data_IF_047353784949
#
_entry.id   IF_047353784949
#
_cell.length_a   1.000
_cell.length_b   1.000
_cell.length_c   1.000
_cell.angle_alpha   90.00
_cell.angle_beta   90.00
_cell.angle_gamma   90.00
#
_symmetry.space_group_name_H-M   'P 1'
#
loop_
_entity.id
_entity.type
_entity.pdbx_description
1 polymer ?
#
# COMPACT_ATOMS: atom_id res chain seq x y z
N UNK A 1 -27.24 36.63 -15.99
CA UNK A 1 -28.73 37.58 -15.19
C UNK A 1 -28.99 36.74 -14.51
N UNK A 2 -29.20 37.58 -12.79
CA UNK A 2 -29.96 37.28 -11.71
C UNK A 2 -30.23 36.52 -10.96
N UNK A 3 -29.99 36.44 -9.68
CA UNK A 3 -29.59 37.26 -8.65
C UNK A 3 -29.49 35.83 -7.48
N UNK A 4 -28.57 36.30 -6.65
CA UNK A 4 -28.24 37.04 -5.35
C UNK A 4 -29.35 37.27 -4.17
N UNK A 5 -29.07 36.80 -3.18
CA UNK A 5 -29.58 37.36 -1.96
C UNK A 5 -29.28 36.23 -0.67
N UNK A 6 -28.19 36.19 0.03
CA UNK A 6 -28.13 36.97 1.88
C UNK A 6 -29.35 36.25 2.44
N UNK A 7 -28.52 35.52 3.56
CA UNK A 7 -29.45 35.89 4.61
C UNK A 7 -27.51 35.78 6.21
N UNK A 8 -27.38 36.51 6.50
CA UNK A 8 -26.80 36.54 7.85
C UNK A 8 -27.49 36.72 8.89
N UNK A 9 -27.06 35.65 9.73
CA UNK A 9 -28.09 36.12 10.98
C UNK A 9 -26.55 35.87 12.34
N UNK A 10 -26.29 37.38 12.73
CA UNK A 10 -25.88 37.68 13.90
C UNK A 10 -26.80 37.05 15.17
N UNK A 11 -25.69 36.07 15.92
CA UNK A 11 -25.92 36.00 17.26
C UNK A 11 -25.21 36.65 18.59
N UNK A 12 -25.47 37.95 18.90
CA UNK A 12 -24.86 38.39 20.12
C UNK A 12 -25.68 37.53 21.75
N UNK A 13 -24.77 37.04 22.29
CA UNK A 13 -25.20 36.91 23.84
C UNK A 13 -24.11 36.75 24.30
N UNK A 14 -23.56 38.32 25.46
CA UNK A 14 -24.28 38.50 26.50
C UNK A 14 -23.40 37.74 27.49
N UNK A 15 -22.46 38.71 28.12
CA UNK A 15 -21.84 38.63 29.36
C UNK A 15 -22.80 38.45 30.68
N UNK A 16 -22.53 37.86 31.72
CA UNK A 16 -22.63 37.85 33.05
C UNK A 16 -21.72 37.75 33.96
N UNK A 17 -21.32 39.33 34.51
CA UNK A 17 -20.90 39.50 35.48
C UNK A 17 -21.70 38.94 36.66
N UNK A 18 -21.71 38.28 37.70
CA UNK A 18 -21.88 38.52 39.09
C UNK A 18 -20.44 38.67 39.95
N UNK A 19 -20.32 39.95 40.50
CA UNK A 19 -19.93 40.67 41.77
C UNK A 19 -20.31 40.16 42.78
N UNK A 20 -19.76 39.50 43.80
CA UNK A 20 -19.89 39.68 45.18
C UNK A 20 -19.15 39.98 45.99
N UNK A 21 -19.56 41.24 47.26
CA UNK A 21 -18.86 42.06 48.19
C UNK A 21 -18.60 41.50 49.11
N UNK A 22 -17.49 42.05 50.15
CA UNK A 22 -16.67 41.84 50.82
C UNK A 22 -17.49 41.71 52.43
N UNK A 23 -17.86 40.90 52.96
CA UNK A 23 -17.69 41.33 54.13
C UNK A 23 -16.68 40.89 55.38
N UNK A 24 -16.22 41.62 56.05
CA UNK A 24 -15.14 42.17 56.95
C UNK A 24 -15.34 41.47 58.57
N UNK A 25 -14.78 41.19 59.03
CA UNK A 25 -14.51 40.25 60.66
C UNK A 25 -14.01 38.85 60.78
N UNK A 26 -12.93 39.56 61.58
CA UNK A 26 -12.93 38.94 63.04
C UNK A 26 -11.94 38.13 62.87
N UNK A 27 -10.41 38.38 63.39
CA UNK A 27 -9.16 37.61 63.37
C UNK A 27 -9.21 36.75 65.13
N UNK A 28 -8.95 35.11 64.62
CA UNK A 28 -8.11 34.29 65.66
C UNK A 28 -7.20 33.77 65.22
N UNK A 29 -5.59 34.02 65.93
CA UNK A 29 -4.34 33.43 65.03
C UNK A 29 -4.74 32.05 65.57
N UNK A 30 -4.39 31.14 64.28
CA UNK A 30 -4.15 29.55 64.45
C UNK A 30 -2.46 29.68 63.95
N UNK A 31 -1.74 28.90 64.45
CA UNK A 31 -0.06 28.45 64.11
C UNK A 31 -0.34 27.67 62.71
N UNK A 32 1.04 27.57 62.32
CA UNK A 32 1.36 26.75 61.18
C UNK A 32 1.22 25.79 61.44
N UNK A 33 0.01 24.78 60.70
CA UNK A 33 0.15 23.55 60.83
C UNK A 33 1.72 23.12 60.05
N UNK A 34 2.83 22.72 59.98
CA UNK A 34 3.36 21.90 59.22
C UNK A 34 3.14 20.61 58.42
N UNK A 35 3.15 21.33 56.78
CA UNK A 35 2.64 20.29 55.91
C UNK A 35 3.42 19.19 55.94
N UNK A 36 2.97 18.05 56.56
CA UNK A 36 3.79 16.49 56.29
C UNK A 36 3.85 16.66 54.39
N UNK A 37 4.74 16.39 53.77
CA UNK A 37 5.07 16.10 52.84
C UNK A 37 5.30 14.61 53.12
N UNK A 38 4.10 14.12 52.26
CA UNK A 38 4.16 12.45 52.03
C UNK A 38 4.73 12.19 50.74
N UNK A 39 6.06 12.22 50.90
CA UNK A 39 6.64 11.62 49.48
C UNK A 39 5.97 9.87 49.99
N UNK A 40 5.61 9.82 48.75
CA UNK A 40 5.13 8.20 48.53
C UNK A 40 6.60 7.59 48.18
N UNK A 41 7.28 6.53 49.42
CA UNK A 41 7.81 5.83 48.82
C UNK A 41 7.44 4.67 47.91
N UNK A 42 7.75 5.08 46.66
CA UNK A 42 7.70 3.96 46.10
C UNK A 42 8.88 2.93 45.81
N UNK A 43 7.99 1.72 46.84
CA UNK A 43 8.63 0.42 47.41
C UNK A 43 8.94 -0.29 46.10
N UNK A 44 10.35 -0.07 45.94
CA UNK A 44 11.26 -0.93 45.02
C UNK A 44 11.79 -2.03 45.34
N UNK A 45 11.30 -2.85 46.69
CA UNK A 45 12.17 -3.72 46.72
C UNK A 45 11.27 -4.81 47.44
N UNK A 46 11.30 -6.20 47.29
CA UNK A 46 10.15 -7.02 47.65
C UNK A 46 10.54 -8.23 48.59
N UNK A 47 10.31 -8.53 49.87
CA UNK A 47 10.61 -9.86 50.18
C UNK A 47 10.12 -11.00 50.06
N UNK A 48 10.57 -12.23 50.02
CA UNK A 48 10.10 -13.28 49.76
C UNK A 48 10.32 -14.43 50.60
N UNK A 49 9.90 -15.65 51.57
CA UNK A 49 10.64 -16.58 52.44
C UNK A 49 10.54 -17.37 51.32
N UNK A 50 11.47 -18.71 51.59
CA UNK A 50 11.76 -20.11 50.86
C UNK A 50 10.47 -21.06 50.67
N UNK A 51 9.54 -20.54 51.10
CA UNK A 51 8.05 -21.32 51.07
C UNK A 51 7.72 -20.43 49.94
N UNK A 52 7.52 -19.17 50.63
CA UNK A 52 7.06 -18.66 49.13
C UNK A 52 6.83 -18.43 47.60
N UNK A 53 8.29 -18.70 47.81
CA UNK A 53 8.95 -19.32 46.05
C UNK A 53 8.69 -19.94 45.69
N UNK A 54 8.45 -20.96 46.22
CA UNK A 54 8.58 -22.36 45.62
C UNK A 54 7.09 -22.53 45.38
N UNK A 55 6.12 -21.73 46.40
CA UNK A 55 4.38 -21.98 46.21
C UNK A 55 4.10 -21.03 44.67
N UNK A 56 4.48 -20.57 44.52
CA UNK A 56 4.99 -19.46 43.41
C UNK A 56 5.82 -19.89 42.27
N UNK A 57 6.80 -20.35 42.58
CA UNK A 57 7.34 -21.59 41.66
C UNK A 57 8.21 -20.47 40.57
N UNK A 58 8.90 -19.46 41.53
CA UNK A 58 10.06 -18.35 41.28
C UNK A 58 10.91 -19.32 40.33
N UNK A 59 11.77 -18.80 39.14
CA UNK A 59 12.65 -19.00 38.61
C UNK A 59 13.63 -18.07 38.71
N UNK A 60 15.21 -18.09 38.69
CA UNK A 60 15.99 -17.26 38.29
C UNK A 60 16.94 -17.56 37.58
N UNK A 61 17.14 -16.84 36.49
CA UNK A 61 18.38 -17.00 35.45
C UNK A 61 18.72 -15.48 35.48
N UNK A 62 19.81 -15.42 34.40
CA UNK A 62 20.95 -14.04 34.00
C UNK A 62 20.50 -13.38 33.00
N UNK A 63 20.89 -12.58 32.91
CA UNK A 63 20.42 -11.89 31.19
C UNK A 63 21.92 -12.48 30.03
N UNK A 64 20.97 -12.86 29.20
CA UNK A 64 22.04 -13.52 27.94
C UNK A 64 21.66 -12.46 26.87
N UNK A 65 23.23 -12.94 26.66
CA UNK A 65 23.12 -12.45 25.25
C UNK A 65 22.54 -13.12 24.14
N UNK A 66 21.50 -12.74 23.06
CA UNK A 66 21.00 -13.35 22.20
C UNK A 66 21.27 -12.61 20.91
N UNK A 67 21.33 -13.45 20.24
CA UNK A 67 20.77 -13.15 18.37
C UNK A 67 19.39 -13.03 18.21
N UNK A 68 18.71 -11.92 18.32
CA UNK A 68 17.38 -11.82 17.86
C UNK A 68 17.09 -10.82 16.23
N UNK A 69 16.05 -11.73 15.86
CA UNK A 69 15.81 -11.62 14.85
C UNK A 69 14.50 -10.27 14.66
N UNK A 70 15.20 -8.65 14.18
CA UNK A 70 14.57 -7.64 13.90
C UNK A 70 13.92 -7.58 13.14
N UNK A 71 12.04 -7.43 12.82
CA UNK A 71 11.28 -7.95 11.98
C UNK A 71 10.36 -6.66 12.34
N UNK A 72 10.36 -5.85 10.84
CA UNK A 72 9.22 -5.11 10.50
C UNK A 72 8.05 -5.79 10.10
N UNK A 73 6.81 -5.68 10.56
CA UNK A 73 5.66 -5.70 10.25
C UNK A 73 5.22 -4.83 9.56
N UNK A 74 4.38 -4.67 8.26
CA UNK A 74 4.17 -3.90 7.06
C UNK A 74 2.86 -4.81 6.93
N UNK A 75 2.00 -3.93 6.55
CA UNK A 75 0.70 -4.46 5.50
C UNK A 75 1.18 -4.05 4.25
N UNK A 76 0.47 -4.20 3.33
CA UNK A 76 0.11 -4.01 2.06
C UNK A 76 -0.63 -4.66 0.62
N UNK A 77 0.04 -4.57 -0.65
CA UNK A 77 -1.17 -5.78 -1.21
C UNK A 77 -0.31 -6.01 -2.53
N UNK A 78 -0.83 -6.59 -2.89
CA UNK A 78 -0.42 -7.29 -4.15
C UNK A 78 -0.45 -6.15 -5.55
N UNK A 79 0.42 -5.95 -6.71
CA UNK A 79 0.31 -4.81 -7.55
C UNK A 79 0.87 -5.23 -8.93
N UNK A 80 -0.20 -4.98 -9.85
CA UNK A 80 0.48 -4.98 -11.37
C UNK A 80 1.26 -3.96 -11.37
N UNK A 81 2.19 -3.49 -11.96
CA UNK A 81 3.05 -2.54 -12.66
C UNK A 81 1.55 -1.62 -14.31
N UNK A 82 1.48 -1.02 -13.88
CA UNK A 82 0.41 0.07 -15.27
C UNK A 82 1.12 -0.33 -16.59
N UNK A 83 2.74 -0.64 -17.25
CA UNK A 83 2.74 -1.42 -17.95
C UNK A 83 1.77 -2.78 -18.25
N UNK A 84 1.62 -3.45 -17.34
CA UNK A 84 1.05 -4.96 -17.41
C UNK A 84 -0.71 -4.55 -17.71
N UNK A 85 -0.95 -3.72 -17.15
CA UNK A 85 -2.99 -3.53 -17.45
C UNK A 85 -2.54 -2.65 -18.26
N UNK A 86 -4.25 -3.09 -18.90
CA UNK A 86 -4.80 -2.37 -20.15
C UNK A 86 -5.73 -2.13 -20.05
N UNK A 87 -6.30 -1.21 -20.17
CA UNK A 87 -8.06 -0.70 -20.72
C UNK A 87 -7.92 -0.83 -22.17
N UNK A 88 -8.95 -1.62 -22.62
CA UNK A 88 -8.93 -2.06 -23.82
C UNK A 88 -10.26 -0.92 -24.69
N UNK A 89 -9.71 -0.01 -25.48
CA UNK A 89 -10.76 1.01 -25.90
C UNK A 89 -10.96 0.54 -27.76
N UNK A 90 -12.12 1.17 -28.08
CA UNK A 90 -12.19 1.01 -29.47
C UNK A 90 -11.59 1.87 -29.83
N UNK A 91 -11.09 2.24 -31.04
CA UNK A 91 -10.25 3.05 -32.06
C UNK A 91 -11.47 3.91 -32.46
N UNK A 92 -12.85 3.58 -33.31
CA UNK A 92 -13.78 4.23 -33.22
C UNK A 92 -15.21 3.83 -32.02
N UNK A 93 -16.11 4.70 -32.39
CA UNK A 93 -17.43 4.64 -31.62
C UNK A 93 -17.96 3.58 -32.43
N UNK A 94 -19.53 2.48 -31.99
CA UNK A 94 -20.35 1.80 -32.56
C UNK A 94 -20.92 0.95 -31.43
N UNK A 95 -21.59 0.37 -31.83
CA UNK A 95 -22.50 -0.83 -30.85
C UNK A 95 -21.62 -2.04 -31.33
N UNK A 96 -21.74 -2.83 -30.17
CA UNK A 96 -21.05 -3.60 -30.12
C UNK A 96 -22.02 -4.92 -30.63
N UNK A 97 -21.56 -5.79 -31.26
CA UNK A 97 -22.07 -6.81 -32.23
C UNK A 97 -21.95 -8.20 -31.25
N UNK A 98 -20.58 -8.29 -31.18
CA UNK A 98 -20.47 -9.50 -29.95
C UNK A 98 -19.17 -9.54 -29.55
N UNK A 99 -19.11 -10.35 -28.39
CA UNK A 99 -18.09 -10.07 -27.44
C UNK A 99 -17.43 -11.60 -27.34
N UNK A 100 -16.25 -11.63 -27.50
CA UNK A 100 -15.90 -12.85 -27.58
C UNK A 100 -14.67 -13.16 -26.26
N UNK A 101 -14.91 -13.03 -25.51
CA UNK A 101 -13.99 -13.05 -24.35
C UNK A 101 -15.13 -12.70 -23.04
N UNK A 102 -14.44 -13.62 -21.90
CA UNK A 102 -15.19 -13.57 -20.66
C UNK A 102 -14.40 -13.20 -19.43
N UNK A 103 -14.76 -12.42 -18.15
CA UNK A 103 -13.55 -12.50 -17.14
C UNK A 103 -12.99 -13.83 -16.91
N UNK A 104 -11.82 -14.02 -16.34
CA UNK A 104 -10.77 -14.85 -16.30
C UNK A 104 -10.28 -15.75 -17.50
N UNK A 105 -10.64 -15.40 -19.02
CA UNK A 105 -10.10 -16.29 -19.91
C UNK A 105 -8.71 -15.51 -20.16
N UNK A 106 -7.44 -15.74 -20.44
CA UNK A 106 -6.08 -15.97 -20.86
C UNK A 106 -6.13 -15.22 -22.77
N UNK A 107 -5.59 -14.40 -22.77
CA UNK A 107 -5.82 -13.47 -24.21
C UNK A 107 -4.31 -13.33 -24.75
N UNK A 108 -3.83 -13.56 -25.98
CA UNK A 108 -2.88 -12.68 -26.21
C UNK A 108 -2.63 -11.71 -27.22
N UNK A 109 -1.73 -10.23 -27.20
CA UNK A 109 -1.75 -9.03 -27.96
C UNK A 109 -2.46 -9.80 -29.26
N UNK A 110 -3.04 -8.95 -29.71
CA UNK A 110 -3.75 -8.83 -30.87
C UNK A 110 -5.27 -9.84 -30.88
N UNK A 111 -5.42 -10.56 -30.01
CA UNK A 111 -6.51 -11.42 -30.34
C UNK A 111 -7.78 -10.42 -30.19
N UNK A 112 -9.05 -11.09 -30.28
CA UNK A 112 -10.22 -10.11 -30.97
C UNK A 112 -11.03 -10.32 -29.82
N UNK A 113 -11.28 -9.54 -29.02
CA UNK A 113 -12.50 -9.61 -27.71
C UNK A 113 -13.62 -8.80 -27.77
N UNK A 114 -13.89 -8.18 -29.11
CA UNK A 114 -15.21 -7.45 -29.72
C UNK A 114 -15.22 -6.94 -30.35
N UNK A 115 -16.68 -7.51 -31.26
CA UNK A 115 -16.80 -6.83 -32.85
C UNK A 115 -17.70 -5.66 -32.74
N UNK A 116 -17.51 -4.32 -33.32
CA UNK A 116 -18.16 -3.42 -33.54
C UNK A 116 -18.68 -2.92 -34.66
N UNK A 117 -20.05 -2.96 -35.05
CA UNK A 117 -20.25 -2.12 -36.26
C UNK A 117 -20.85 -0.47 -36.30
N UNK A 118 -20.25 -0.53 -37.04
CA UNK A 118 -20.50 1.00 -37.50
C UNK A 118 -20.79 1.87 -38.89
N UNK A 119 -21.76 2.03 -39.36
CA UNK A 119 -22.34 2.43 -40.43
C UNK A 119 -21.37 3.31 -41.57
N UNK A 120 -20.47 4.49 -40.67
CA UNK A 120 -19.17 5.44 -41.05
C UNK A 120 -18.72 4.57 -41.57
N UNK A 121 -17.93 3.85 -41.59
CA UNK A 121 -16.90 2.28 -42.37
C UNK A 121 -17.36 2.47 -43.53
N UNK A 122 -18.32 2.71 -43.71
CA UNK A 122 -18.89 2.21 -45.18
C UNK A 122 -18.64 3.29 -46.25
N UNK A 123 -18.65 4.64 -45.33
CA UNK A 123 -18.64 5.77 -45.86
C UNK A 123 -17.12 6.30 -46.29
N UNK A 124 -16.32 5.89 -45.76
CA UNK A 124 -14.73 5.91 -45.90
C UNK A 124 -14.36 5.05 -47.29
N UNK A 125 -14.78 3.43 -47.34
CA UNK A 125 -14.61 2.60 -47.96
C UNK A 125 -14.98 3.15 -49.17
N UNK A 126 -16.41 3.69 -49.51
CA UNK A 126 -16.90 4.57 -50.60
C UNK A 126 -16.27 5.55 -51.39
N UNK A 127 -15.90 6.29 -49.77
CA UNK A 127 -14.82 7.52 -50.67
C UNK A 127 -13.91 6.97 -51.33
N UNK A 128 -13.34 6.12 -50.75
CA UNK A 128 -11.69 5.52 -51.10
C UNK A 128 -12.37 4.99 -52.84
N UNK A 129 -13.34 4.12 -52.81
CA UNK A 129 -13.46 3.77 -54.09
C UNK A 129 -13.74 4.89 -55.47
N UNK A 130 -14.70 6.02 -54.96
CA UNK A 130 -14.66 6.95 -55.64
C UNK A 130 -13.68 7.86 -56.11
N UNK A 131 -12.66 8.21 -55.20
CA UNK A 131 -10.94 8.35 -55.50
C UNK A 131 -9.99 7.42 -56.24
N UNK A 132 -10.29 6.52 -56.00
CA UNK A 132 -9.80 5.50 -57.04
C UNK A 132 -10.23 5.38 -58.28
N UNK A 133 -11.32 5.64 -58.76
CA UNK A 133 -12.12 6.08 -59.77
C UNK A 133 -11.89 7.30 -60.69
N UNK A 134 -11.60 8.30 -59.64
CA UNK A 134 -11.45 9.74 -60.19
C UNK A 134 -9.73 9.78 -60.70
N UNK A 135 -8.75 8.74 -60.11
CA UNK A 135 -7.72 8.67 -60.13
C UNK A 135 -6.89 7.97 -61.68
N UNK A 136 -8.00 7.22 -61.87
CA UNK A 136 -8.05 6.45 -63.06
C UNK A 136 -8.55 7.47 -64.01
N UNK A 137 -9.13 8.52 -64.15
CA UNK A 137 -9.80 9.23 -65.17
C UNK A 137 -8.93 9.98 -65.34
N UNK A 138 -8.68 10.87 -64.26
CA UNK A 138 -7.68 11.77 -64.33
C UNK A 138 -6.25 11.34 -65.31
N UNK A 139 -5.63 10.41 -64.56
CA UNK A 139 -4.67 9.80 -65.18
C UNK A 139 -4.72 9.75 -66.68
N UNK A 140 -5.97 9.20 -67.26
CA UNK A 140 -6.58 9.26 -69.18
C UNK A 140 -6.37 10.18 -69.25
N UNK A 141 -6.60 11.69 -68.38
CA UNK A 141 -6.40 13.10 -69.18
C UNK A 141 -4.92 13.39 -68.77
N UNK A 142 -4.36 13.13 -68.14
CA UNK A 142 -3.00 13.63 -68.10
C UNK A 142 -2.13 12.73 -69.12
N UNK A 143 -2.35 11.47 -69.41
CA UNK A 143 -1.91 10.98 -70.87
C UNK A 143 -2.40 11.56 -72.09
N UNK A 144 -3.75 12.10 -71.81
CA UNK A 144 -4.15 12.56 -73.35
C UNK A 144 -3.60 14.37 -73.13
N UNK A 145 -3.35 15.16 -72.05
CA UNK A 145 -3.17 16.54 -72.30
C UNK A 145 -1.00 16.30 -72.64
N UNK A 146 -0.57 15.15 -72.09
CA UNK A 146 0.86 15.66 -72.58
C UNK A 146 0.80 15.05 -74.02
N UNK A 147 0.34 13.74 -74.51
CA UNK A 147 0.17 13.66 -75.82
C UNK A 147 0.01 14.96 -77.08
N UNK A 148 -1.25 15.54 -76.54
CA UNK A 148 -1.69 16.72 -77.36
C UNK A 148 -0.23 17.90 -77.36
N UNK A 149 0.22 18.17 -76.01
CA UNK A 149 1.44 19.02 -75.79
C UNK A 149 2.90 18.70 -76.50
N UNK A 150 2.90 17.16 -76.46
CA UNK A 150 3.77 16.68 -77.15
C UNK A 150 3.88 16.88 -79.01
N UNK A 151 2.87 16.91 -79.43
CA UNK A 151 2.31 17.05 -80.30
C UNK A 151 2.19 18.66 -81.22
N UNK A 152 2.70 19.05 -80.13
CA UNK A 152 2.35 21.26 -80.07
C UNK A 152 0.54 20.92 -80.76
N UNK A 153 -0.30 20.41 -80.09
CA UNK A 153 -1.70 20.62 -80.28
C UNK A 153 -2.08 21.52 -78.81
N UNK A 154 -1.30 21.28 -77.61
CA UNK A 154 -1.92 21.54 -76.40
C UNK A 154 -0.99 22.36 -75.71
N UNK A 155 -2.02 22.96 -74.48
CA UNK A 155 -0.88 24.01 -73.78
C UNK A 155 -0.80 23.45 -72.60
N UNK A 156 0.72 23.85 -72.34
CA UNK A 156 1.38 23.45 -71.01
C UNK A 156 0.95 23.51 -70.16
N UNK A 157 -0.11 24.60 -69.96
CA UNK A 157 -0.83 24.81 -68.69
C UNK A 157 -1.90 23.47 -68.71
N UNK A 158 -2.56 23.16 -69.31
CA UNK A 158 -3.52 22.25 -69.18
C UNK A 158 -2.57 21.20 -69.19
N UNK A 159 -1.37 20.74 -69.22
CA UNK A 159 -0.93 19.34 -68.33
C UNK A 159 -0.50 19.51 -67.24
N UNK A 160 0.10 20.37 -66.34
CA UNK A 160 0.39 21.28 -65.35
C UNK A 160 -1.25 20.93 -64.15
N UNK A 161 -2.17 21.47 -65.04
CA UNK A 161 -3.26 21.07 -64.11
C UNK A 161 -3.72 19.88 -63.94
N UNK A 162 -3.88 18.88 -65.17
CA UNK A 162 -4.54 17.59 -65.04
C UNK A 162 -3.48 16.90 -63.93
N UNK A 163 -1.91 17.24 -64.28
CA UNK A 163 -1.00 16.72 -63.33
C UNK A 163 -0.86 16.86 -61.65
N UNK A 164 -1.60 18.51 -61.55
CA UNK A 164 -1.58 18.66 -60.05
C UNK A 164 -2.79 18.34 -59.62
N UNK A 165 -3.69 18.19 -60.45
CA UNK A 165 -5.47 16.96 -59.99
C UNK A 165 -4.81 16.11 -59.61
N UNK A 166 -3.83 14.91 -60.25
CA UNK A 166 -3.79 13.49 -60.27
C UNK A 166 -3.01 13.67 -58.87
N UNK A 167 -1.84 14.54 -58.51
CA UNK A 167 -1.06 14.45 -57.34
C UNK A 167 -2.58 15.05 -56.05
N UNK A 168 -2.99 15.41 -56.33
CA UNK A 168 -4.04 15.85 -55.28
C UNK A 168 -5.05 14.55 -55.10
N UNK A 169 -5.63 14.01 -56.11
CA UNK A 169 -6.23 12.77 -55.81
C UNK A 169 -5.44 11.51 -55.42
N UNK A 170 -4.02 11.67 -55.52
CA UNK A 170 -3.44 10.47 -55.01
C UNK A 170 -3.06 10.63 -53.88
N UNK A 171 -2.37 11.69 -52.99
CA UNK A 171 -2.92 12.69 -51.48
C UNK A 171 -3.93 11.83 -50.82
N UNK A 172 -4.91 12.08 -51.27
CA UNK A 172 -6.35 11.75 -50.80
C UNK A 172 -6.60 10.43 -50.67
N UNK A 173 -6.25 9.59 -51.95
CA UNK A 173 -6.13 7.99 -51.78
C UNK A 173 -5.17 7.44 -50.69
N UNK A 174 -3.85 8.54 -50.40
CA UNK A 174 -2.71 7.70 -49.51
C UNK A 174 -3.80 8.11 -48.08
N UNK A 175 -3.95 8.92 -47.64
CA UNK A 175 -4.89 9.42 -46.47
C UNK A 175 -6.04 8.30 -46.38
N UNK A 176 -6.78 8.15 -47.19
CA UNK A 176 -8.08 7.25 -46.98
C UNK A 176 -7.66 5.87 -47.04
N UNK A 177 -6.73 5.27 -47.18
CA UNK A 177 -6.03 3.96 -47.22
C UNK A 177 -5.16 3.70 -46.05
N UNK A 178 -4.64 4.90 -45.64
CA UNK A 178 -4.44 4.82 -44.28
C UNK A 178 -5.27 4.72 -42.98
N UNK A 179 -6.42 5.76 -43.16
CA UNK A 179 -7.49 5.61 -42.26
C UNK A 179 -8.41 3.73 -42.45
N UNK A 180 -8.36 3.62 -43.67
CA UNK A 180 -8.80 2.14 -43.69
C UNK A 180 -8.25 1.07 -43.25
N UNK A 181 -6.68 1.33 -43.29
CA UNK A 181 -5.80 0.16 -42.49
C UNK A 181 -5.84 0.73 -40.99
N UNK A 182 -5.77 1.55 -40.19
CA UNK A 182 -6.44 1.84 -38.84
C UNK A 182 -7.78 1.68 -38.75
N UNK A 183 -8.43 1.00 -39.25
CA UNK A 183 -10.07 0.20 -39.13
C UNK A 183 -9.57 -0.97 -39.34
N UNK A 184 -8.42 -1.73 -39.57
CA UNK A 184 -8.01 -2.77 -40.08
C UNK A 184 -8.80 -3.02 -41.31
N UNK A 185 -8.76 -2.70 -41.93
CA UNK A 185 -9.66 -3.24 -43.05
C UNK A 185 -8.32 -2.61 -44.55
N UNK A 186 -7.96 -3.82 -45.17
CA UNK A 186 -6.70 -3.86 -45.91
C UNK A 186 -7.30 -2.76 -47.32
N UNK A 187 -6.81 -2.01 -47.52
CA UNK A 187 -7.64 -0.80 -49.22
C UNK A 187 -7.57 -1.57 -49.96
N UNK A 188 -6.45 -2.80 -50.61
CA UNK A 188 -6.79 -3.20 -51.43
C UNK A 188 -7.84 -4.49 -51.55
N UNK A 189 -8.74 -4.94 -50.24
CA UNK A 189 -9.57 -5.81 -50.68
C UNK A 189 -10.97 -4.94 -50.73
N UNK A 190 -11.15 -3.69 -50.63
CA UNK A 190 -12.46 -2.97 -51.31
C UNK A 190 -12.57 -3.14 -52.34
N UNK A 191 -14.32 -3.03 -52.24
CA UNK A 191 -14.90 -2.80 -53.82
C UNK A 191 -15.98 -3.24 -53.67
N UNK A 192 -16.79 -2.33 -54.00
CA UNK A 192 -18.56 -2.32 -53.97
C UNK A 192 -18.77 -3.53 -53.80
N UNK A 193 -18.60 -4.58 -53.94
CA UNK A 193 -19.68 -6.08 -53.17
C UNK A 193 -18.66 -6.52 -52.03
N UNK A 194 -17.69 -6.05 -51.14
CA UNK A 194 -16.83 -6.26 -50.26
C UNK A 194 -16.79 -5.29 -49.46
N UNK A 195 -17.84 -4.69 -48.90
CA UNK A 195 -17.88 -3.55 -47.72
C UNK A 195 -17.98 -3.57 -46.64
N UNK A 196 -17.40 -3.54 -45.59
CA UNK A 196 -17.23 -3.96 -44.01
C UNK A 196 -17.79 -2.69 -43.05
N UNK A 197 -18.90 -3.10 -42.66
CA UNK A 197 -19.69 -2.59 -41.40
C UNK A 197 -18.94 -2.48 -39.89
N UNK A 198 -18.26 -3.51 -39.92
CA UNK A 198 -17.81 -3.77 -38.34
C UNK A 198 -16.15 -3.94 -38.24
N UNK A 199 -15.84 -3.63 -37.34
CA UNK A 199 -13.84 -3.53 -36.93
C UNK A 199 -14.46 -4.87 -35.60
N UNK A 200 -13.00 -4.70 -35.24
CA UNK A 200 -12.21 -5.71 -34.21
C UNK A 200 -11.78 -4.96 -33.49
N UNK A 201 -12.31 -5.25 -32.04
CA UNK A 201 -11.62 -4.54 -31.11
C UNK A 201 -10.42 -5.66 -30.22
N UNK A 202 -8.88 -4.88 -30.94
CA UNK A 202 -8.06 -6.69 -30.12
C UNK A 202 -7.34 -6.08 -28.92
N UNK A 203 -7.01 -7.40 -28.27
CA UNK A 203 -5.66 -7.12 -26.67
C UNK A 203 -4.93 -6.29 -27.41
N UNK A 204 -4.30 -5.51 -26.70
CA UNK A 204 -3.18 -4.38 -26.52
C UNK A 204 -1.73 -5.03 -26.04
N UNK A 205 -2.08 -5.98 -24.72
CA UNK A 205 -1.39 -6.73 -24.34
C UNK A 205 -2.17 -7.91 -24.36
N UNK A 206 -0.81 -9.30 -23.88
CA UNK A 206 -1.39 -10.67 -23.39
C UNK A 206 -1.80 -10.53 -21.78
N UNK A 207 -2.44 -11.59 -21.60
CA UNK A 207 -2.73 -11.41 -20.10
C UNK A 207 -4.35 -12.04 -19.74
N UNK A 208 -4.85 -12.06 -18.53
CA UNK A 208 -6.18 -12.66 -17.96
C UNK A 208 -6.84 -11.15 -18.44
N UNK A 209 -8.59 -11.56 -18.74
CA UNK A 209 -9.28 -10.48 -18.54
C UNK A 209 -9.84 -10.10 -17.28
N UNK A 210 -9.59 -9.30 -16.54
CA UNK A 210 -10.00 -9.19 -15.85
C UNK A 210 -11.73 -8.52 -15.30
N UNK A 211 -12.09 -7.59 -15.94
CA UNK A 211 -13.51 -7.45 -16.73
C UNK A 211 -13.88 -7.43 -18.16
N UNK A 212 -15.34 -7.66 -18.25
CA UNK A 212 -15.95 -7.02 -19.62
C UNK A 212 -16.62 -5.81 -19.10
N UNK A 213 -16.73 -4.30 -19.18
CA UNK A 213 -17.49 -3.60 -18.93
C UNK A 213 -18.64 -2.80 -19.99
N UNK A 214 -19.05 -3.74 -20.94
CA UNK A 214 -20.05 -3.61 -21.97
C UNK A 214 -20.88 -4.57 -22.43
N UNK A 215 -21.73 -4.39 -22.34
CA UNK A 215 -22.90 -5.54 -23.51
C UNK A 215 -23.15 -5.62 -24.83
N UNK A 216 -23.87 -6.86 -25.48
CA UNK A 216 -24.25 -6.66 -26.31
C UNK A 216 -25.01 -5.91 -27.03
N UNK A 217 -24.77 -5.15 -28.09
CA UNK A 217 -26.51 -3.92 -28.46
C UNK A 217 -25.87 -2.95 -27.90
N UNK A 218 -24.75 -2.84 -27.24
CA UNK A 218 -24.80 -1.47 -26.23
C UNK A 218 -24.05 -0.62 -27.43
N UNK A 219 -23.90 0.72 -27.59
CA UNK A 219 -22.95 2.04 -28.12
C UNK A 219 -21.60 2.53 -27.07
N UNK A 220 -20.55 1.85 -27.67
CA UNK A 220 -19.14 2.44 -27.00
C UNK A 220 -19.09 3.53 -27.72
N UNK A 221 -17.97 4.14 -27.08
CA UNK A 221 -17.30 5.52 -27.80
C UNK A 221 -15.76 5.36 -27.28
N UNK A 222 -15.09 5.81 -28.02
CA UNK A 222 -13.11 5.65 -27.95
C UNK A 222 -12.81 6.24 -26.85
N UNK A 223 -13.65 6.65 -25.51
CA UNK A 223 -13.24 7.10 -24.42
C UNK A 223 -13.57 5.69 -23.21
N UNK A 224 -14.40 5.10 -23.83
CA UNK A 224 -15.66 3.96 -22.51
C UNK A 224 -14.50 2.67 -22.97
N UNK A 225 -13.76 2.09 -22.28
CA UNK A 225 -13.32 0.70 -22.01
C UNK A 225 -14.27 -0.24 -22.59
N UNK A 226 -13.59 -1.75 -22.87
CA UNK A 226 -14.65 -2.39 -23.22
C UNK A 226 -14.56 -3.73 -22.58
N UNK A 227 -13.17 -3.45 -22.10
CA UNK A 227 -12.44 -4.93 -20.63
C UNK A 227 -11.28 -4.04 -20.53
N UNK A 228 -10.88 -4.88 -19.41
CA UNK A 228 -9.59 -4.40 -19.00
C UNK A 228 -9.16 -5.70 -18.97
N UNK A 229 -7.52 -5.82 -19.24
CA UNK A 229 -6.76 -7.12 -19.09
C UNK A 229 -5.47 -6.96 -17.72
N UNK A 230 -5.36 -7.97 -17.29
CA UNK A 230 -4.05 -7.53 -16.59
C UNK A 230 -3.27 -8.80 -16.68
N UNK A 231 -1.95 -8.48 -16.83
CA UNK A 231 -0.61 -9.74 -16.42
C UNK A 231 0.14 -9.74 -15.15
N UNK A 232 -0.67 -10.62 -14.43
CA UNK A 232 0.12 -11.15 -13.11
C UNK A 232 1.33 -11.58 -13.16
N UNK A 233 1.90 -12.27 -14.27
CA UNK A 233 3.54 -12.32 -14.41
C UNK A 233 4.73 -11.39 -13.90
N UNK A 234 4.48 -9.97 -13.70
CA UNK A 234 5.24 -8.80 -12.92
C UNK A 234 4.55 -8.49 -11.51
N UNK A 235 3.15 -9.72 -11.02
CA UNK A 235 3.00 -8.83 -9.66
C UNK A 235 4.36 -8.73 -8.80
N UNK A 236 3.96 -7.91 -8.15
CA UNK A 236 5.22 -7.23 -6.86
C UNK A 236 4.31 -6.56 -5.78
N UNK A 237 5.07 -6.38 -4.85
CA UNK A 237 4.35 -5.89 -3.64
C UNK A 237 4.09 -5.10 -3.23
N UNK A 238 3.72 -3.80 -3.07
CA UNK A 238 3.22 -2.81 -2.31
C UNK A 238 2.88 -2.74 -1.09
N UNK A 239 4.03 -2.48 0.05
CA UNK A 239 4.19 -2.13 1.13
C UNK A 239 4.23 -0.89 1.47
N UNK A 240 3.09 -0.90 3.01
CA UNK A 240 3.23 0.59 3.73
C UNK A 240 4.28 0.84 4.81
N UNK A 241 5.35 1.45 5.13
CA UNK A 241 6.07 1.25 5.80
C UNK A 241 5.81 2.94 6.80
N UNK A 242 6.16 2.93 7.89
CA UNK A 242 5.83 3.93 8.41
C UNK A 242 6.77 4.76 9.23
N UNK A 243 7.34 5.52 9.07
CA UNK A 243 8.34 6.75 8.94
C UNK A 243 9.43 6.46 10.14
N UNK A 244 9.21 5.82 10.88
CA UNK A 244 9.98 5.30 12.23
C UNK A 244 11.00 4.47 11.57
N UNK A 245 10.79 3.22 11.04
CA UNK A 245 11.05 1.93 10.44
C UNK A 245 11.52 2.53 9.02
N UNK A 246 11.40 3.42 8.37
CA UNK A 246 12.17 3.73 7.20
C UNK A 246 13.75 3.79 7.09
N UNK A 247 14.16 4.18 7.98
CA UNK A 247 15.80 4.53 8.15
C UNK A 247 16.23 3.03 8.30
N UNK A 248 15.56 1.90 9.00
CA UNK A 248 16.25 0.72 8.84
C UNK A 248 15.81 -0.32 7.36
N UNK A 249 15.05 -0.12 6.52
CA UNK A 249 14.80 -0.24 5.26
C UNK A 249 15.49 -0.06 3.91
N UNK A 250 16.34 -1.29 3.91
CA UNK A 250 17.10 -1.11 2.74
C UNK A 250 16.86 -2.12 1.00
N UNK A 251 17.48 -1.96 0.27
CA UNK A 251 17.26 -2.45 -1.04
C UNK A 251 17.74 -3.60 -0.96
N UNK A 252 17.65 -4.82 -1.17
CA UNK A 252 17.88 -6.35 -1.39
C UNK A 252 17.47 -6.77 0.09
N UNK A 253 16.42 -6.43 0.91
CA UNK A 253 16.18 -7.32 2.31
C UNK A 253 15.07 -7.99 1.55
N UNK A 254 14.69 -9.12 2.14
CA UNK A 254 14.33 -10.30 2.14
C UNK A 254 12.94 -9.65 2.88
N UNK A 255 11.48 -10.27 2.69
CA UNK A 255 10.69 -9.77 3.28
C UNK A 255 9.65 -11.53 3.14
N UNK A 256 9.08 -11.68 3.82
CA UNK A 256 8.37 -12.91 4.29
C UNK A 256 7.03 -12.68 4.08
N UNK A 257 6.07 -12.83 3.27
CA UNK A 257 4.25 -12.55 3.49
C UNK A 257 3.66 -13.74 3.39
N UNK A 258 2.21 -13.22 3.89
CA UNK A 258 1.43 -14.20 3.49
C UNK A 258 -0.17 -13.31 3.17
N UNK A 259 -1.11 -14.01 2.50
CA UNK A 259 -2.18 -13.63 2.00
C UNK A 259 -3.05 -13.07 3.66
N UNK A 260 -3.59 -12.43 3.44
CA UNK A 260 -4.96 -11.85 4.38
C UNK A 260 -5.83 -12.91 4.40
N UNK A 261 -5.93 -13.24 3.50
CA UNK A 261 -7.68 -14.51 3.52
C UNK A 261 -6.59 -15.70 3.16
N UNK A 262 -5.37 -16.00 3.06
CA UNK A 262 -4.85 -17.62 3.39
C UNK A 262 -3.06 -17.34 3.91
N UNK A 263 -3.57 -17.33 5.53
CA UNK A 263 -2.10 -16.96 6.11
C UNK A 263 -1.36 -18.67 6.72
N UNK A 264 -1.83 -19.31 5.50
CA UNK A 264 -0.86 -20.68 5.84
C UNK A 264 0.17 -20.90 4.73
N UNK A 265 0.03 -20.24 3.69
CA UNK A 265 0.76 -19.89 2.30
C UNK A 265 1.77 -18.90 2.84
N UNK A 266 3.15 -19.28 3.42
CA UNK A 266 4.17 -17.98 3.13
C UNK A 266 4.57 -17.94 1.29
N UNK A 267 5.07 -16.69 1.27
CA UNK A 267 5.65 -16.58 -0.12
C UNK A 267 6.95 -15.86 0.43
N UNK A 268 8.07 -15.60 -0.54
CA UNK A 268 9.01 -14.35 -0.14
C UNK A 268 9.10 -13.54 -1.14
N UNK A 269 9.62 -11.80 -1.31
CA UNK A 269 9.97 -11.12 -1.68
C UNK A 269 11.05 -10.27 -1.39
N UNK A 270 11.55 -9.94 -2.47
CA UNK A 270 13.11 -8.61 -2.05
C UNK A 270 12.79 -7.60 -2.52
N UNK A 271 13.18 -6.53 -1.54
CA UNK A 271 13.41 -5.09 -1.68
C UNK A 271 13.26 -4.58 -2.88
N UNK A 272 12.95 -3.88 -3.61
CA UNK A 272 13.84 -3.28 -4.92
C UNK A 272 13.66 -1.47 -5.15
N UNK A 273 12.62 -1.64 -4.37
CA UNK A 273 12.47 0.04 -4.56
C UNK A 273 12.01 0.70 -3.39
N UNK A 274 12.18 1.48 -2.56
CA UNK A 274 11.81 2.72 -1.42
C UNK A 274 11.43 4.11 -2.09
N UNK A 275 10.16 4.27 -1.71
CA UNK A 275 9.56 5.64 -2.23
C UNK A 275 9.92 6.73 -1.62
N UNK A 276 9.40 7.75 -1.94
CA UNK A 276 10.72 9.20 -1.78
C UNK A 276 9.60 9.73 -1.13
N UNK A 277 7.98 9.81 -1.27
CA UNK A 277 6.97 10.52 -0.45
C UNK A 277 6.12 9.45 0.02
N UNK A 278 5.64 10.37 0.90
CA UNK A 278 4.67 9.72 1.76
C UNK A 278 3.13 9.68 1.22
N UNK A 279 2.45 8.86 1.35
CA UNK A 279 0.82 8.52 0.96
C UNK A 279 -0.24 9.49 1.99
N UNK A 280 -0.57 10.36 1.40
CA UNK A 280 -1.27 11.81 2.04
C UNK A 280 -1.96 10.96 3.15
N UNK A 281 -2.52 10.64 3.57
CA UNK A 281 -2.77 10.43 4.91
C UNK A 281 -2.73 9.21 5.76
N UNK A 282 -1.43 8.25 5.65
CA UNK A 282 -1.00 7.40 6.60
C UNK A 282 0.12 7.81 7.39
N UNK A 283 0.94 8.45 6.62
CA UNK A 283 2.44 8.83 7.12
C UNK A 283 3.15 7.35 6.44
N UNK A 284 2.93 6.70 5.83
CA UNK A 284 3.35 5.42 5.19
C UNK A 284 4.45 5.99 3.87
N UNK A 285 5.36 5.26 3.72
CA UNK A 285 6.42 5.30 2.39
C UNK A 285 5.72 3.75 1.81
N UNK A 286 5.58 4.22 0.47
CA UNK A 286 5.70 2.67 -0.20
C UNK A 286 6.85 2.08 -0.08
N UNK A 287 7.00 0.86 0.15
CA UNK A 287 8.12 -0.04 -0.21
C UNK A 287 7.64 -1.47 -1.58
N UNK A 288 8.19 -1.03 -2.47
CA UNK A 288 8.22 -1.96 -3.39
C UNK A 288 9.14 -3.39 -3.47
N UNK A 289 8.49 -4.57 -3.45
CA UNK A 289 9.37 -5.72 -3.20
C UNK A 289 8.85 -6.94 -4.46
N UNK A 290 9.85 -7.06 -5.35
CA UNK A 290 9.60 -8.21 -6.04
C UNK A 290 9.35 -9.98 -5.30
N UNK A 291 8.36 -10.14 -5.61
CA UNK A 291 7.76 -11.85 -5.56
C UNK A 291 8.87 -12.67 -6.11
N UNK A 292 9.50 -13.23 -5.19
CA UNK A 292 10.46 -14.43 -5.56
C UNK A 292 9.47 -15.83 -5.52
N UNK A 293 9.67 -17.20 -6.69
CA UNK A 293 9.16 -18.20 -6.48
C UNK A 293 7.80 -18.36 -7.33
N UNK A 294 6.92 -19.36 -7.07
CA UNK A 294 5.78 -19.34 -7.54
C UNK A 294 5.21 -18.31 -7.28
N UNK A 295 4.21 -17.54 -8.67
CA UNK A 295 3.28 -16.48 -8.29
C UNK A 295 1.71 -17.04 -8.64
N UNK A 296 1.44 -18.63 -9.04
CA UNK A 296 0.40 -19.52 -9.17
C UNK A 296 -0.54 -18.84 -8.43
N UNK A 297 -1.97 -18.26 -8.36
CA UNK A 297 -3.07 -18.04 -7.52
C UNK A 297 -2.63 -16.57 -7.04
N UNK A 298 -1.58 -15.92 -7.26
CA UNK A 298 -1.41 -14.43 -6.46
C UNK A 298 -2.23 -13.42 -7.96
N UNK A 299 -2.83 -12.82 -7.17
CA UNK A 299 -3.80 -11.65 -8.13
C UNK A 299 -3.77 -10.52 -7.76
N UNK A 300 -3.72 -9.69 -8.61
CA UNK A 300 -3.38 -7.95 -8.28
C UNK A 300 -4.58 -7.78 -6.57
N UNK A 301 -4.43 -6.34 -6.56
CA UNK A 301 -5.18 -6.29 -5.18
C UNK A 301 -5.60 -7.34 -4.23
N UNK A 302 -4.92 -8.21 -3.72
CA UNK A 302 -4.68 -9.16 -2.46
C UNK A 302 -3.77 -8.58 -1.62
N UNK A 303 -4.44 -8.34 -0.53
CA UNK A 303 -3.90 -7.99 0.90
C UNK A 303 -3.02 -8.87 1.26
N UNK A 304 -1.95 -8.37 1.95
CA UNK A 304 -0.63 -8.92 2.26
C UNK A 304 -0.64 -8.60 3.83
N UNK A 305 0.04 -9.34 4.56
CA UNK A 305 0.86 -9.22 5.74
C UNK A 305 2.26 -9.44 5.56
N UNK A 306 3.38 -8.64 6.14
CA UNK A 306 4.46 -8.80 5.40
C UNK A 306 5.40 -8.59 6.61
N UNK A 307 6.60 -9.52 6.71
CA UNK A 307 7.61 -9.01 8.03
C UNK A 307 8.83 -8.99 6.90
N UNK A 308 9.52 -8.28 7.28
CA UNK A 308 11.15 -7.07 6.74
C UNK A 308 11.59 -7.77 7.80
N UNK A 309 12.89 -8.51 7.60
CA UNK A 309 14.07 -8.62 7.72
C UNK A 309 14.96 -7.75 7.89
N UNK A 310 15.10 -7.13 8.81
CA UNK A 310 16.33 -5.75 9.06
C UNK A 310 17.28 -6.33 9.02
N UNK A 311 17.73 -7.36 9.91
CA UNK A 311 18.85 -8.30 10.33
C UNK A 311 19.07 -8.91 11.99
N UNK A 312 19.71 -9.73 12.26
CA UNK A 312 19.79 -10.56 13.70
C UNK A 312 21.14 -9.33 14.75
N UNK A 313 20.49 -9.12 15.58
CA UNK A 313 21.32 -8.39 16.30
C UNK A 313 21.99 -9.19 17.36
N UNK A 314 23.12 -9.20 17.88
CA UNK A 314 23.20 -9.79 18.93
C UNK A 314 22.95 -8.61 20.40
N UNK A 315 22.11 -9.19 21.09
CA UNK A 315 21.43 -8.01 22.16
C UNK A 315 21.32 -8.62 23.62
N UNK A 316 21.38 -8.03 24.90
CA UNK A 316 20.73 -7.96 25.77
C UNK A 316 19.41 -8.52 26.05
N UNK A 317 18.80 -9.91 26.60
CA UNK A 317 17.24 -10.37 26.27
C UNK A 317 17.32 -11.08 27.42
N UNK A 318 16.51 -11.12 27.84
CA UNK A 318 15.56 -12.08 29.12
C UNK A 318 14.50 -12.99 28.51
N UNK A 319 13.86 -13.86 28.91
CA UNK A 319 12.74 -14.34 28.92
C UNK A 319 11.08 -13.53 28.60
N UNK A 320 10.89 -13.75 27.67
CA UNK A 320 9.38 -12.61 27.98
C UNK A 320 8.44 -12.34 29.14
N UNK A 321 8.53 -13.81 29.48
CA UNK A 321 7.66 -13.29 31.09
C UNK A 321 8.71 -13.31 32.03
N UNK A 322 9.95 -12.54 32.24
CA UNK A 322 10.33 -12.06 33.16
C UNK A 322 10.55 -10.54 33.33
N UNK A 323 9.55 -9.97 32.35
CA UNK A 323 9.13 -8.64 32.10
C UNK A 323 7.44 -8.68 32.78
N UNK A 324 7.59 -7.41 33.57
CA UNK A 324 6.32 -7.19 33.83
C UNK A 324 5.87 -5.94 34.04
N UNK A 325 4.83 -5.36 33.21
CA UNK A 325 4.31 -3.99 33.33
C UNK A 325 3.39 -3.32 34.47
N UNK A 326 3.88 -2.20 34.55
CA UNK A 326 2.97 -1.43 35.58
C UNK A 326 3.13 0.29 35.34
N UNK A 327 1.21 0.43 34.87
CA UNK A 327 1.16 1.51 34.25
C UNK A 327 1.44 1.50 32.74
N UNK A 328 2.22 2.79 32.63
CA UNK A 328 3.47 2.58 31.27
C UNK A 328 4.86 2.64 31.54
N UNK A 329 5.44 1.78 32.31
CA UNK A 329 6.62 0.98 32.63
C UNK A 329 6.64 0.36 32.19
N UNK A 330 7.71 -0.27 32.03
CA UNK A 330 8.60 -2.24 32.32
C UNK A 330 9.26 -2.38 33.06
N UNK A 331 9.45 -3.27 34.14
CA UNK A 331 10.01 -3.88 34.86
C UNK A 331 10.82 -5.34 35.12
N UNK A 332 11.56 -5.34 35.59
CA UNK A 332 12.59 -6.70 35.52
C UNK A 332 12.11 -6.77 37.66
N UNK A 333 12.55 -8.13 37.67
CA UNK A 333 12.96 -8.48 39.28
C UNK A 333 14.68 -8.96 39.24
N UNK A 334 15.12 -8.00 40.23
CA UNK A 334 16.59 -9.00 40.74
C UNK A 334 16.60 -9.29 41.58
N UNK A 335 17.57 -10.57 41.97
CA UNK A 335 17.36 -11.19 43.66
C UNK A 335 18.61 -9.94 43.97
N UNK A 336 18.41 -9.10 45.02
CA UNK A 336 19.73 -8.45 45.61
C UNK A 336 20.09 -9.59 46.73
N UNK A 337 21.71 -9.47 46.49
CA UNK A 337 22.97 -10.48 47.07
C UNK A 337 22.86 -9.61 48.67
N UNK A 338 22.20 -10.22 49.72
CA UNK A 338 22.84 -10.01 51.14
C UNK A 338 24.43 -9.69 51.25
N UNK A 339 25.03 -8.58 51.63
CA UNK A 339 26.18 -8.02 52.18
C UNK A 339 26.23 -9.10 53.87
N UNK A 340 26.73 -10.26 54.59
CA UNK A 340 26.59 -10.74 55.72
C UNK A 340 26.58 -9.86 56.61
N UNK A 341 26.01 -9.46 57.03
CA UNK A 341 25.47 -8.37 58.59
C UNK A 341 25.04 -10.07 59.57
N UNK A 342 25.83 -10.07 60.35
CA UNK A 342 25.48 -11.30 61.64
C UNK A 342 24.24 -10.42 62.73
N UNK A 343 23.23 -11.31 62.29
CA UNK A 343 21.95 -11.16 63.24
C UNK A 343 21.86 -12.50 63.16
N UNK A 344 21.78 -13.71 63.84
CA UNK A 344 21.25 -14.99 64.37
C UNK A 344 20.21 -14.58 65.56
N UNK A 345 19.07 -14.81 64.57
CA UNK A 345 17.62 -14.61 65.49
C UNK A 345 16.52 -15.16 64.39
N UNK A 346 15.61 -16.12 64.72
CA UNK A 346 14.80 -17.35 64.37
C UNK A 346 13.69 -16.93 63.43
N UNK A 347 14.56 -15.99 62.15
CA UNK A 347 13.31 -15.80 61.56
C UNK A 347 14.00 -16.38 59.56
N UNK A 348 13.20 -17.32 59.15
CA UNK A 348 13.66 -18.60 57.54
C UNK A 348 13.86 -17.03 57.07
N UNK A 349 15.08 -17.69 55.69
CA UNK A 349 15.98 -17.05 54.97
C UNK A 349 14.90 -16.25 54.00
N UNK A 350 14.94 -15.26 54.32
CA UNK A 350 14.32 -14.24 52.78
C UNK A 350 15.47 -13.45 52.35
N UNK A 351 14.43 -14.06 50.86
CA UNK A 351 15.15 -13.56 49.31
C UNK A 351 14.73 -12.25 49.17
N UNK A 352 15.13 -11.24 48.87
CA UNK A 352 14.93 -9.68 48.45
C UNK A 352 15.04 -9.57 47.32
N UNK A 353 13.82 -8.90 46.69
CA UNK A 353 14.45 -8.39 45.16
C UNK A 353 13.93 -7.08 45.03
N UNK A 354 14.59 -6.88 43.80
CA UNK A 354 14.72 -5.02 43.93
C UNK A 354 13.96 -5.05 42.44
N UNK A 355 12.77 -4.46 42.40
CA UNK A 355 12.11 -3.51 40.39
C UNK A 355 13.57 -2.96 40.21
N UNK A 356 13.38 -3.43 38.65
CA UNK A 356 14.65 -2.44 37.95
C UNK A 356 13.84 -1.87 36.59
N UNK A 357 13.77 -0.62 36.35
CA UNK A 357 13.04 -0.38 34.73
C UNK A 357 13.60 -1.40 34.11
N UNK A 358 12.83 -0.96 32.84
CA UNK A 358 14.02 -1.73 31.64
C UNK A 358 12.76 -1.09 30.33
N UNK A 359 13.81 -0.45 29.48
CA UNK A 359 13.18 -0.32 28.16
C UNK A 359 13.00 -1.97 27.54
N UNK A 360 11.74 -1.65 26.63
CA UNK A 360 11.82 -3.14 25.58
C UNK A 360 12.34 -3.08 24.31
N UNK A 361 12.72 -3.80 23.59
CA UNK A 361 13.30 -3.91 22.21
C UNK A 361 12.70 -5.03 21.96
N UNK A 362 13.49 -5.31 20.68
CA UNK A 362 12.58 -6.83 19.71
C UNK A 362 12.50 -7.61 20.67
N UNK A 363 11.40 -8.84 20.22
CA UNK A 363 10.55 -9.72 20.74
C UNK A 363 10.80 -11.02 19.68
N UNK A 364 11.94 -12.17 20.25
CA UNK A 364 11.72 -13.01 19.21
C UNK A 364 11.81 -14.32 20.20
N UNK A 365 11.24 -15.27 19.96
CA UNK A 365 11.42 -16.69 20.27
C UNK A 365 11.41 -17.07 21.79
N UNK A 366 10.48 -16.31 22.36
CA UNK A 366 10.01 -16.25 23.62
C UNK A 366 11.29 -15.06 24.44
N UNK A 367 11.69 -14.44 24.01
CA UNK A 367 12.55 -13.37 24.32
C UNK A 367 12.80 -12.43 23.85
N UNK A 368 13.22 -11.04 24.73
CA UNK A 368 12.81 -9.88 24.68
C UNK A 368 13.81 -8.95 24.92
N UNK A 369 14.55 -8.71 24.29
CA UNK A 369 15.74 -7.68 24.11
C UNK A 369 15.22 -6.56 25.48
N UNK A 370 16.26 -6.02 26.07
CA UNK A 370 15.50 -5.44 27.33
C UNK A 370 17.07 -4.15 27.51
N UNK A 371 16.81 -3.22 27.31
CA UNK A 371 18.07 -2.35 27.91
C UNK A 371 17.48 -1.29 29.07
N UNK A 372 18.38 -2.05 30.09
CA UNK A 372 17.60 -1.57 31.99
C UNK A 372 18.50 0.11 32.07
N UNK A 373 17.65 0.75 32.80
CA UNK A 373 17.79 2.02 32.97
C UNK A 373 18.28 2.33 33.79
N UNK A 374 19.29 1.23 34.93
CA UNK A 374 19.81 1.71 35.96
C UNK A 374 20.67 0.16 35.99
N UNK A 375 22.04 0.75 36.46
CA UNK A 375 23.28 -0.60 36.09
C UNK A 375 22.81 -1.80 37.36
N UNK A 376 22.89 -2.96 36.29
CA UNK A 376 22.56 -4.04 36.92
C UNK A 376 24.15 -4.48 37.22
N UNK A 377 24.32 -5.20 38.80
CA UNK A 377 25.72 -6.10 38.63
C UNK A 377 26.10 -7.06 37.96
N UNK A 378 27.58 -7.68 37.46
CA UNK A 378 27.38 -8.67 36.72
C UNK A 378 26.87 -9.55 37.63
N UNK A 379 26.55 -10.78 36.82
CA UNK A 379 25.83 -11.33 37.08
C UNK A 379 24.92 -11.61 38.64
N UNK A 380 24.30 -10.66 38.25
CA UNK A 380 22.81 -10.42 39.01
C UNK A 380 21.56 -11.51 38.34
N UNK A 381 20.95 -12.23 39.71
CA UNK A 381 20.09 -13.48 39.02
C UNK A 381 18.66 -12.89 38.65
N UNK A 382 18.34 -12.60 37.68
CA UNK A 382 17.32 -12.10 37.64
C UNK A 382 15.84 -12.83 37.45
N UNK A 383 14.85 -12.52 37.97
CA UNK A 383 13.66 -13.55 38.15
C UNK A 383 13.25 -13.70 36.75
N UNK A 384 13.16 -14.73 36.20
CA UNK A 384 12.96 -14.95 35.01
C UNK A 384 11.93 -16.33 34.47
N UNK A 385 10.60 -16.06 35.52
CA UNK A 385 9.21 -16.50 36.08
C UNK A 385 9.08 -16.35 37.40
N UNK A 386 7.89 -15.87 37.47
CA UNK A 386 6.54 -15.61 38.88
C UNK A 386 7.20 -14.06 39.05
N UNK A 387 7.61 -13.27 38.38
CA UNK A 387 7.90 -11.62 38.16
C UNK A 387 6.51 -11.27 38.64
N UNK A 388 5.56 -11.65 37.76
CA UNK A 388 3.66 -10.81 38.09
C UNK A 388 3.31 -11.08 39.55
N UNK A 389 4.03 -12.22 40.36
CA UNK A 389 4.14 -12.27 41.91
C UNK A 389 4.59 -11.42 42.80
N UNK A 390 6.18 -11.22 42.24
CA UNK A 390 6.52 -10.25 42.74
C UNK A 390 5.86 -8.80 42.62
N UNK A 391 5.87 -8.52 41.45
CA UNK A 391 4.64 -6.92 41.36
C UNK A 391 3.42 -6.84 42.25
N UNK A 392 2.49 -8.44 41.97
CA UNK A 392 1.22 -8.26 42.61
C UNK A 392 1.06 -8.32 44.39
N UNK A 393 2.76 -8.54 45.41
CA UNK A 393 2.77 -8.50 46.11
C UNK A 393 3.02 -7.27 46.93
N UNK A 394 3.92 -6.59 46.13
CA UNK A 394 4.65 -5.32 46.34
C UNK A 394 3.39 -4.21 46.57
N UNK A 395 2.07 -4.25 44.99
CA UNK A 395 0.95 -3.51 45.15
C UNK A 395 0.03 -3.74 46.29
N UNK A 396 0.25 -5.18 46.82
CA UNK A 396 -0.56 -5.53 48.20
C UNK A 396 -0.30 -5.05 49.24
N UNK A 397 1.28 -4.62 49.55
CA UNK A 397 1.76 -4.16 50.77
C UNK A 397 1.41 -2.49 50.68
N UNK A 398 1.20 -2.26 49.82
CA UNK A 398 0.91 -0.51 50.26
C UNK A 398 -0.40 -0.07 50.74
N UNK A 399 -1.74 -1.56 50.56
CA UNK A 399 -3.02 -0.97 51.17
C UNK A 399 -3.30 -1.66 52.50
N UNK A 400 -2.20 -2.19 53.29
CA UNK A 400 -2.37 -2.55 54.63
C UNK A 400 -2.25 -1.28 55.67
N UNK A 401 -1.84 0.12 54.79
CA UNK A 401 -1.87 0.85 56.00
C UNK A 401 -2.96 2.06 55.87
N UNK A 402 -4.14 1.22 55.69
CA UNK A 402 -5.49 2.21 55.72
C UNK A 402 -6.29 1.24 56.68
N UNK A 403 -6.51 0.85 57.68
CA UNK A 403 -7.07 0.28 58.36
C UNK A 403 -7.29 0.58 59.97
N UNK A 404 -7.69 1.88 60.45
CA UNK A 404 -8.16 1.87 61.31
C UNK A 404 -9.17 3.48 61.62
#
# INVERSE_FOLDING_TARGET
MKNLKYIAAVFLISSFFVSCESKKGNTQKEEPEEAHDHEEENQTEVSLTESQLKAIKLELGKLEMKELKDVIKANGFLKVPNQNKAQVTPLYSGQIKSIRVQPGDYIKKGQTIAVIENPNQVMVQEQYLNVVGQIQLTQTEVNRQQELYEGNAGALKNLQYAESQLRTLQTQRASLAKQLQMMGISPGSVSAKNLHSTMTVKAPISGVVGSVLVDIGSYVDVSFPVAEIVDNSSLHLDLDVFEKDLLKIRKGKLIHFTLTNNPAKEYDAEIFSVGSTFEDRSKAVPVHAKVRGDKSGLIDGMNVVALISIGENLVSAVPTDAIVNEGAEDFIFIQKTEEHGHSEEEHGHQFTFEKIPVAKGVTDVGFTQITTLKEIPENSKIVIKGAFFLLAKMNNTGEEGHAH
#
